data_IF_428298267260
#
_entry.id   IF_428298267260
#
_cell.length_a   1.000
_cell.length_b   1.000
_cell.length_c   1.000
_cell.angle_alpha   90.00
_cell.angle_beta   90.00
_cell.angle_gamma   90.00
#
_symmetry.space_group_name_H-M   'P 1'
#
loop_
_entity.id
_entity.type
_entity.pdbx_description
1 polymer ?
#
# COMPACT_ATOMS: atom_id res chain seq x y z
N UNK A 1 82.26 1.22 -35.74
CA UNK A 1 80.97 1.83 -36.00
C UNK A 1 80.10 1.17 -34.44
N UNK A 2 79.60 1.83 -33.25
CA UNK A 2 78.80 1.80 -32.75
C UNK A 2 77.60 2.92 -32.74
N UNK A 3 76.85 1.81 -32.93
CA UNK A 3 75.16 2.26 -33.03
C UNK A 3 75.05 2.19 -31.37
N UNK A 4 74.23 3.87 -31.29
CA UNK A 4 73.94 4.12 -29.96
C UNK A 4 72.40 3.30 -30.19
N UNK A 5 72.32 2.47 -28.99
CA UNK A 5 70.64 2.15 -29.07
C UNK A 5 70.29 3.15 -28.18
N UNK A 6 69.19 3.72 -28.86
CA UNK A 6 68.11 4.64 -28.17
C UNK A 6 66.95 3.87 -27.39
N UNK A 7 67.15 4.11 -26.38
CA UNK A 7 66.44 3.82 -25.03
C UNK A 7 65.04 4.43 -25.39
N UNK A 8 64.22 3.47 -25.81
CA UNK A 8 63.11 2.86 -26.27
C UNK A 8 62.32 2.38 -25.04
N UNK A 9 61.88 4.04 -24.54
CA UNK A 9 60.20 4.09 -23.30
C UNK A 9 59.29 3.93 -24.29
N UNK A 10 58.74 2.54 -23.97
CA UNK A 10 57.71 2.61 -24.60
C UNK A 10 56.09 3.31 -23.72
N UNK A 11 55.77 3.97 -24.41
CA UNK A 11 54.81 5.20 -24.55
C UNK A 11 53.56 5.01 -23.47
N UNK A 12 53.39 3.54 -23.45
CA UNK A 12 52.29 2.77 -22.99
C UNK A 12 50.93 2.58 -24.12
N UNK A 13 49.84 2.09 -23.57
CA UNK A 13 48.60 1.98 -24.54
C UNK A 13 48.50 3.45 -24.68
N UNK A 14 48.10 4.10 -26.17
CA UNK A 14 48.18 5.41 -25.97
C UNK A 14 46.32 4.92 -27.58
N UNK A 15 45.57 5.82 -26.99
CA UNK A 15 44.17 5.75 -27.36
C UNK A 15 44.32 7.13 -28.63
N UNK A 16 42.86 7.07 -29.35
CA UNK A 16 43.08 7.92 -30.92
C UNK A 16 41.18 8.43 -30.89
N UNK A 17 41.39 9.38 -30.85
CA UNK A 17 40.11 10.05 -30.71
C UNK A 17 39.15 9.95 -32.38
N UNK A 18 38.07 9.16 -32.59
CA UNK A 18 38.02 8.69 -33.91
C UNK A 18 37.04 10.07 -34.82
N UNK A 19 36.90 11.08 -33.93
CA UNK A 19 36.63 12.41 -34.43
C UNK A 19 37.46 13.40 -34.50
N UNK A 20 37.82 13.76 -34.11
CA UNK A 20 39.35 14.51 -33.84
C UNK A 20 40.30 14.10 -34.59
N UNK A 21 41.00 13.29 -34.30
CA UNK A 21 42.46 12.17 -34.40
C UNK A 21 43.66 12.73 -33.44
N UNK A 22 42.97 13.04 -32.23
CA UNK A 22 43.76 13.53 -31.42
C UNK A 22 44.47 12.53 -30.61
N UNK A 23 45.08 12.22 -30.24
CA UNK A 23 46.17 11.04 -29.81
C UNK A 23 46.93 11.55 -28.37
N UNK A 24 46.24 10.29 -27.38
CA UNK A 24 46.19 10.82 -25.77
C UNK A 24 46.38 9.82 -25.06
N UNK A 25 47.15 9.55 -23.69
CA UNK A 25 47.98 8.43 -23.02
C UNK A 25 46.18 7.72 -21.98
N UNK A 26 45.57 8.78 -21.39
CA UNK A 26 44.19 8.28 -21.27
C UNK A 26 43.22 9.07 -21.30
N UNK A 27 42.22 8.34 -21.71
CA UNK A 27 41.03 8.80 -22.47
C UNK A 27 39.80 9.86 -20.94
N UNK A 28 39.42 10.67 -21.42
CA UNK A 28 38.30 11.24 -20.56
C UNK A 28 36.90 10.71 -20.62
N UNK A 29 36.56 10.28 -19.78
CA UNK A 29 34.74 9.28 -19.84
C UNK A 29 34.03 10.54 -19.15
N UNK A 30 33.11 11.11 -20.32
CA UNK A 30 31.68 11.54 -20.12
C UNK A 30 30.39 11.05 -20.22
N UNK A 31 29.89 11.26 -19.28
CA UNK A 31 28.53 10.45 -19.41
C UNK A 31 27.28 11.46 -20.27
N UNK A 32 26.67 11.02 -20.65
CA UNK A 32 25.31 12.00 -21.25
C UNK A 32 23.98 11.49 -20.98
N UNK A 33 23.53 12.41 -20.26
CA UNK A 33 22.50 12.54 -19.80
C UNK A 33 21.24 12.17 -20.86
N UNK A 34 20.75 11.26 -20.99
CA UNK A 34 19.69 10.91 -21.45
C UNK A 34 18.13 11.52 -21.61
N UNK A 35 18.13 12.29 -20.71
CA UNK A 35 16.68 13.48 -20.67
C UNK A 35 17.21 14.41 -21.63
N UNK A 36 18.45 15.02 -21.06
CA UNK A 36 18.90 16.55 -21.59
C UNK A 36 19.54 16.73 -22.53
N UNK A 37 20.97 15.47 -22.78
CA UNK A 37 22.39 15.48 -23.79
C UNK A 37 23.12 15.76 -23.02
N UNK A 38 23.17 16.28 -21.52
CA UNK A 38 24.01 17.28 -21.00
C UNK A 38 25.17 16.51 -20.68
N UNK A 39 26.47 16.91 -21.14
CA UNK A 39 27.47 15.76 -21.17
C UNK A 39 28.13 16.37 -19.19
N UNK A 40 28.77 15.41 -18.70
CA UNK A 40 29.19 15.74 -16.94
C UNK A 40 30.46 14.48 -17.13
N UNK A 41 31.51 14.92 -16.69
CA UNK A 41 32.40 14.36 -16.23
C UNK A 41 32.31 13.28 -15.95
N UNK A 42 32.60 11.85 -15.39
CA UNK A 42 32.74 10.24 -14.41
C UNK A 42 32.90 10.97 -13.08
N UNK A 43 33.79 11.47 -12.69
CA UNK A 43 33.97 11.72 -10.96
C UNK A 43 32.57 12.83 -10.89
N UNK A 44 32.14 13.69 -11.41
CA UNK A 44 30.98 14.73 -11.01
C UNK A 44 29.29 13.65 -10.90
N UNK A 45 29.44 12.87 -11.20
CA UNK A 45 28.55 11.82 -11.02
C UNK A 45 28.17 11.22 -9.88
N UNK A 46 26.72 11.76 -9.23
CA UNK A 46 26.20 11.19 -7.65
C UNK A 46 25.62 10.23 -8.24
N UNK A 47 26.46 9.12 -7.73
CA UNK A 47 25.32 7.62 -7.65
C UNK A 47 24.46 7.59 -6.08
N UNK A 48 22.86 7.53 -6.47
CA UNK A 48 22.22 7.66 -5.54
C UNK A 48 21.86 5.64 -5.34
N UNK A 49 21.28 5.60 -4.42
CA UNK A 49 20.53 3.93 -4.27
C UNK A 49 19.15 4.58 -4.12
N UNK A 50 18.69 3.79 -5.52
CA UNK A 50 17.19 3.52 -5.65
C UNK A 50 17.18 2.67 -4.75
N UNK A 51 15.86 2.86 -3.91
CA UNK A 51 15.19 1.51 -3.10
C UNK A 51 13.81 0.77 -4.54
N UNK A 52 14.28 -0.59 -5.01
CA UNK A 52 13.07 -1.65 -5.23
C UNK A 52 12.05 -2.07 -4.15
N UNK A 53 11.16 -1.67 -4.65
CA UNK A 53 10.06 -2.25 -3.39
C UNK A 53 9.58 -3.39 -4.16
N UNK A 54 9.52 -4.62 -3.87
CA UNK A 54 8.34 -6.05 -4.38
C UNK A 54 6.72 -6.00 -3.85
N UNK A 55 5.60 -5.82 -4.19
CA UNK A 55 4.37 -5.84 -3.97
C UNK A 55 4.46 -7.15 -3.01
N UNK A 56 3.95 -7.00 -1.62
CA UNK A 56 3.63 -8.77 -0.90
C UNK A 56 2.47 -9.40 -1.86
N UNK A 57 2.30 -10.05 -2.38
CA UNK A 57 1.39 -10.76 -3.25
C UNK A 57 0.28 -11.20 -2.11
N UNK A 58 0.74 -11.35 -0.72
CA UNK A 58 -0.56 -12.02 0.33
C UNK A 58 -1.24 -10.85 1.04
N UNK A 59 -0.88 -9.29 0.29
CA UNK A 59 -2.02 -8.73 0.54
C UNK A 59 -2.83 -7.76 -0.16
N UNK A 60 -2.82 -8.45 -1.59
CA UNK A 60 -3.63 -8.24 -2.84
C UNK A 60 -4.71 -8.17 -2.61
N UNK A 61 -5.24 -9.30 -2.39
CA UNK A 61 -7.06 -8.94 -2.34
C UNK A 61 -7.63 -7.86 -1.11
N UNK A 62 -6.36 -7.82 -0.16
CA UNK A 62 -6.79 -6.71 1.44
C UNK A 62 -6.90 -5.08 0.38
N UNK A 63 -5.86 -5.13 -0.61
CA UNK A 63 -5.53 -3.83 -1.19
C UNK A 63 -6.48 -3.53 -2.30
N UNK A 64 -7.30 -4.86 -3.06
CA UNK A 64 -7.86 -4.32 -4.14
C UNK A 64 -9.19 -4.32 -3.60
N UNK A 65 -10.08 -4.62 -2.15
CA UNK A 65 -10.76 -4.55 -1.48
C UNK A 65 -10.82 -2.42 -0.94
N UNK A 66 -9.43 -2.28 -0.17
CA UNK A 66 -8.93 -1.15 0.12
C UNK A 66 -9.80 -0.03 -0.42
N UNK A 67 -9.41 0.11 -2.12
CA UNK A 67 -8.55 0.92 -3.33
C UNK A 67 -9.90 1.13 -3.76
N UNK A 68 -11.21 -0.18 -4.07
CA UNK A 68 -12.38 -0.30 -4.81
C UNK A 68 -13.88 -0.14 -3.72
N UNK A 69 -14.06 -1.35 -3.45
CA UNK A 69 -15.48 -1.90 -2.42
C UNK A 69 -15.40 -0.32 -1.14
N UNK A 70 -14.59 -0.25 -0.60
CA UNK A 70 -14.39 0.72 0.52
C UNK A 70 -14.60 2.16 0.49
N UNK A 71 -14.14 2.35 -0.96
CA UNK A 71 -14.67 4.18 -0.76
C UNK A 71 -15.34 4.30 -1.93
N UNK A 72 -16.71 3.29 -2.24
CA UNK A 72 -17.88 2.91 -3.10
C UNK A 72 -18.70 2.95 -1.37
N UNK A 73 -18.44 2.21 -0.40
CA UNK A 73 -19.14 2.49 0.77
C UNK A 73 -19.65 3.75 1.34
N UNK A 74 -17.89 3.92 1.54
CA UNK A 74 -18.16 5.44 1.99
C UNK A 74 -18.55 6.40 1.41
N UNK A 75 -18.58 6.37 0.40
CA UNK A 75 -19.21 7.44 -0.46
C UNK A 75 -20.80 7.41 -1.03
N UNK A 76 -21.33 6.24 -0.73
CA UNK A 76 -22.34 5.34 -0.24
C UNK A 76 -22.94 6.14 0.80
N UNK A 77 -22.76 5.87 2.05
CA UNK A 77 -22.51 6.41 3.30
C UNK A 77 -22.88 7.54 3.33
N UNK A 78 -21.91 8.50 3.10
CA UNK A 78 -21.65 10.35 2.64
C UNK A 78 -23.15 10.77 2.14
N UNK A 79 -23.46 10.11 1.23
CA UNK A 79 -24.44 10.22 0.55
C UNK A 79 -25.93 9.92 0.91
N UNK A 80 -26.22 9.39 2.17
CA UNK A 80 -27.08 9.30 2.85
C UNK A 80 -26.97 9.94 3.97
N UNK A 81 -26.24 10.99 3.83
CA UNK A 81 -25.96 11.83 5.23
C UNK A 81 -25.18 11.74 6.46
N UNK A 82 -24.43 10.07 6.70
CA UNK A 82 -23.25 9.94 7.71
C UNK A 82 -22.13 10.94 6.95
N UNK A 83 -21.65 11.22 8.41
CA UNK A 83 -19.87 11.51 8.47
C UNK A 83 -19.17 9.89 9.13
N UNK A 84 -18.26 10.09 7.73
CA UNK A 84 -17.78 8.53 7.91
C UNK A 84 -16.40 8.94 8.77
N UNK A 85 -15.96 8.21 9.34
CA UNK A 85 -14.63 8.51 9.76
C UNK A 85 -14.07 7.01 9.67
N UNK A 86 -13.09 6.68 8.96
CA UNK A 86 -11.72 5.35 8.60
C UNK A 86 -11.02 5.23 9.37
N UNK A 87 -10.60 3.92 10.18
CA UNK A 87 -9.50 3.90 10.68
C UNK A 87 -9.72 4.61 12.52
N UNK A 88 -11.45 4.19 12.58
CA UNK A 88 -11.19 5.63 13.84
C UNK A 88 -11.08 4.69 14.82
N UNK A 89 -10.50 5.85 16.20
CA UNK A 89 -10.15 5.23 17.10
C UNK A 89 -11.12 5.79 18.45
N UNK A 90 -11.69 5.17 19.23
CA UNK A 90 -13.14 5.37 19.87
C UNK A 90 -12.78 4.46 21.28
N UNK A 91 -13.10 5.28 22.80
CA UNK A 91 -12.80 4.92 23.87
C UNK A 91 -14.07 4.07 23.91
N UNK A 92 -13.96 2.81 24.42
CA UNK A 92 -14.91 2.41 25.06
C UNK A 92 -15.24 2.49 26.55
N UNK A 93 -16.55 1.78 26.78
CA UNK A 93 -16.98 2.11 28.48
C UNK A 93 -15.81 1.77 29.75
N UNK A 94 -15.31 0.60 29.37
CA UNK A 94 -13.81 0.33 29.87
C UNK A 94 -13.05 0.92 30.26
N UNK A 95 -12.86 1.92 29.09
CA UNK A 95 -11.80 2.84 29.48
C UNK A 95 -10.46 2.58 28.06
N UNK A 96 -10.21 1.46 27.70
CA UNK A 96 -9.73 1.13 26.77
C UNK A 96 -9.81 2.12 25.53
N UNK A 97 -9.23 1.89 24.33
CA UNK A 97 -8.88 2.76 23.26
C UNK A 97 -9.82 1.38 22.07
N UNK A 98 -10.92 1.34 21.62
CA UNK A 98 -10.66 0.03 20.00
C UNK A 98 -10.32 1.15 19.14
N UNK A 99 -9.65 0.25 18.07
CA UNK A 99 -10.01 0.81 16.78
C UNK A 99 -10.97 0.17 16.02
N UNK A 100 -12.14 0.56 15.15
CA UNK A 100 -13.19 0.10 13.95
C UNK A 100 -12.74 0.63 12.66
N UNK A 101 -12.80 0.08 11.69
CA UNK A 101 -12.49 0.01 10.28
C UNK A 101 -13.45 1.42 9.92
N UNK A 102 -14.37 1.52 9.72
CA UNK A 102 -15.36 2.47 9.49
C UNK A 102 -16.23 2.94 11.04
N UNK A 103 -16.66 4.26 11.04
CA UNK A 103 -17.53 4.71 11.79
C UNK A 103 -18.35 5.17 11.16
N UNK A 104 -19.56 5.05 11.11
CA UNK A 104 -20.37 6.04 10.35
C UNK A 104 -21.49 6.69 10.99
N UNK A 105 -21.62 8.03 11.75
CA UNK A 105 -22.00 8.82 12.61
C UNK A 105 -23.34 9.46 11.81
N UNK A 106 -24.48 9.11 12.04
CA UNK A 106 -25.70 10.62 11.64
C UNK A 106 -26.26 11.26 12.87
N UNK A 107 -26.42 12.74 12.51
CA UNK A 107 -27.32 13.46 13.97
C UNK A 107 -28.19 13.71 12.78
N UNK A 108 -29.63 13.23 13.37
CA UNK A 108 -30.91 14.23 12.74
C UNK A 108 -31.15 15.04 14.15
N UNK A 109 -30.88 15.61 14.58
CA UNK A 109 -31.23 16.38 15.65
C UNK A 109 -31.48 16.15 17.24
N UNK A 110 -32.10 14.96 17.04
CA UNK A 110 -33.32 13.91 18.26
C UNK A 110 -32.04 12.92 18.69
N UNK A 111 -31.36 11.97 17.67
CA UNK A 111 -30.77 10.69 18.11
C UNK A 111 -29.38 10.95 17.01
N UNK A 112 -28.43 10.53 17.66
CA UNK A 112 -27.02 10.10 17.02
C UNK A 112 -27.31 8.72 16.40
N UNK A 113 -27.36 8.23 15.20
CA UNK A 113 -27.15 6.81 14.56
C UNK A 113 -25.58 6.46 14.89
N UNK A 114 -25.16 5.78 15.21
CA UNK A 114 -23.76 5.22 15.13
C UNK A 114 -24.16 3.83 14.16
N UNK A 115 -23.05 3.17 12.95
CA UNK A 115 -22.54 2.06 12.73
C UNK A 115 -21.24 2.13 12.72
N UNK A 116 -20.84 0.56 13.38
CA UNK A 116 -19.94 0.27 13.59
C UNK A 116 -19.64 -0.83 12.17
N UNK A 117 -18.63 -0.21 11.41
CA UNK A 117 -18.57 -1.67 10.54
C UNK A 117 -17.02 -2.26 10.26
N UNK A 118 -16.80 -3.63 10.35
CA UNK A 118 -15.99 -4.16 10.47
C UNK A 118 -15.75 -4.83 9.25
N UNK A 119 -14.21 -5.07 8.93
CA UNK A 119 -13.79 -5.45 7.61
C UNK A 119 -12.50 -6.67 7.32
N UNK A 120 -13.13 -7.54 7.31
CA UNK A 120 -12.28 -8.85 7.35
C UNK A 120 -11.82 -9.46 6.05
N UNK A 121 -10.79 -9.20 5.66
CA UNK A 121 -10.91 -10.19 4.03
C UNK A 121 -9.49 -10.89 4.43
N UNK A 122 -9.23 -12.12 4.43
CA UNK A 122 -8.69 -12.98 3.92
C UNK A 122 -8.51 -14.16 2.61
N UNK A 123 -8.10 -15.35 2.74
CA UNK A 123 -8.19 -16.28 1.47
C UNK A 123 -9.10 -17.35 1.45
N UNK A 124 -9.57 -17.57 3.30
CA UNK A 124 -10.04 -18.30 3.66
C UNK A 124 -11.64 -17.94 4.15
N UNK A 125 -12.46 -18.54 4.45
CA UNK A 125 -13.71 -18.14 5.17
C UNK A 125 -13.72 -17.20 6.36
N UNK A 126 -13.78 -16.28 6.77
CA UNK A 126 -13.48 -15.41 8.42
C UNK A 126 -14.04 -16.38 8.99
N UNK A 127 -12.99 -16.97 10.20
CA UNK A 127 -13.54 -17.44 11.43
C UNK A 127 -14.17 -16.60 12.81
N UNK A 128 -14.63 -17.65 13.38
CA UNK A 128 -15.20 -16.50 14.69
C UNK A 128 -14.69 -15.67 15.77
N UNK A 129 -13.30 -16.27 15.59
CA UNK A 129 -12.53 -15.42 16.64
C UNK A 129 -12.58 -13.63 16.10
N UNK A 130 -13.02 -13.36 14.92
CA UNK A 130 -12.23 -12.01 14.05
C UNK A 130 -13.78 -11.46 14.44
N UNK A 131 -15.10 -12.07 14.06
CA UNK A 131 -16.39 -11.30 14.24
C UNK A 131 -16.48 -11.45 15.50
N UNK A 132 -15.66 -12.16 16.44
CA UNK A 132 -16.30 -11.99 17.98
C UNK A 132 -15.31 -10.68 18.60
N UNK A 133 -14.33 -10.27 18.20
CA UNK A 133 -13.60 -9.38 18.45
C UNK A 133 -14.41 -8.12 17.78
N UNK A 134 -14.70 -8.02 16.87
CA UNK A 134 -15.56 -7.08 16.31
C UNK A 134 -16.61 -6.65 17.20
N UNK A 135 -17.41 -7.79 17.64
CA UNK A 135 -18.81 -7.52 18.36
C UNK A 135 -18.09 -7.05 19.84
N UNK A 136 -17.00 -7.60 20.11
CA UNK A 136 -16.76 -7.33 21.51
C UNK A 136 -16.23 -5.36 21.72
N UNK A 137 -15.64 -5.15 20.52
CA UNK A 137 -15.09 -3.77 20.61
C UNK A 137 -15.92 -2.72 20.35
N UNK A 138 -17.59 -3.48 19.19
CA UNK A 138 -18.76 -2.25 19.36
C UNK A 138 -19.47 -2.43 20.83
N UNK A 139 -19.42 -3.36 21.77
CA UNK A 139 -20.51 -3.40 22.67
C UNK A 139 -19.61 -2.46 23.49
N UNK A 140 -18.23 -2.58 23.79
CA UNK A 140 -17.68 -1.93 24.70
C UNK A 140 -17.53 -0.39 24.32
N UNK A 141 -17.74 0.31 23.01
CA UNK A 141 -18.19 1.59 22.77
C UNK A 141 -19.28 1.78 22.79
N UNK A 142 -20.08 0.86 22.61
CA UNK A 142 -21.63 0.81 22.70
C UNK A 142 -22.23 1.07 21.91
N UNK A 143 -22.05 0.93 20.34
CA UNK A 143 -22.46 1.26 19.25
C UNK A 143 -23.71 0.00 18.93
N UNK A 144 -25.02 -0.06 18.86
CA UNK A 144 -25.66 -1.49 18.79
C UNK A 144 -25.52 -1.80 17.22
N UNK A 145 -25.41 -0.86 15.92
CA UNK A 145 -25.61 -1.13 14.65
C UNK A 145 -24.23 -1.46 14.13
N UNK A 146 -24.45 -2.66 13.92
CA UNK A 146 -23.05 -3.06 13.65
C UNK A 146 -22.99 -4.04 12.09
N UNK A 147 -22.34 -3.40 11.19
CA UNK A 147 -22.28 -4.70 10.01
C UNK A 147 -20.57 -5.26 10.30
N UNK A 148 -21.04 -6.13 9.16
CA UNK A 148 -19.71 -6.84 9.30
C UNK A 148 -19.57 -7.33 7.82
N UNK A 149 -18.09 -6.64 6.89
CA UNK A 149 -17.79 -7.26 5.55
C UNK A 149 -16.93 -8.39 5.94
N UNK A 150 -17.25 -9.50 5.56
CA UNK A 150 -16.50 -10.84 5.18
C UNK A 150 -16.03 -10.96 3.64
N UNK A 151 -14.54 -11.19 3.30
CA UNK A 151 -14.09 -11.27 2.25
C UNK A 151 -13.17 -12.61 2.65
N UNK A 152 -13.98 -13.57 1.07
CA UNK A 152 -14.51 -14.00 0.93
C UNK A 152 -15.98 -14.00 1.72
N UNK A 153 -16.15 -14.77 2.17
CA UNK A 153 -17.39 -14.94 3.31
C UNK A 153 -17.05 -15.04 4.83
N UNK A 154 -18.09 -15.59 5.62
CA UNK A 154 -17.91 -16.10 6.85
C UNK A 154 -18.02 -17.45 6.73
N UNK A 155 -17.45 -18.45 7.72
CA UNK A 155 -17.20 -19.57 8.43
C UNK A 155 -19.02 -19.65 8.57
N UNK A 156 -19.06 -21.03 8.65
CA UNK A 156 -20.76 -21.40 9.08
C UNK A 156 -21.16 -21.37 10.28
N UNK A 157 -19.74 -21.48 11.51
CA UNK A 157 -20.06 -20.92 12.87
C UNK A 157 -20.43 -19.17 13.51
N UNK A 158 -19.67 -18.73 12.04
CA UNK A 158 -19.22 -17.34 12.67
C UNK A 158 -20.85 -16.91 11.84
N UNK A 159 -21.33 -16.96 10.74
CA UNK A 159 -23.06 -16.97 10.52
C UNK A 159 -24.20 -17.18 11.74
N UNK A 160 -23.94 -18.10 12.18
CA UNK A 160 -24.74 -18.65 12.85
C UNK A 160 -24.65 -17.13 14.17
N UNK A 161 -23.20 -16.98 14.80
CA UNK A 161 -22.92 -15.96 15.77
C UNK A 161 -23.17 -14.74 15.41
N UNK A 162 -23.32 -14.21 14.44
CA UNK A 162 -23.56 -12.99 13.56
C UNK A 162 -25.18 -12.77 13.61
N UNK A 163 -25.96 -13.65 13.28
CA UNK A 163 -27.60 -13.94 13.20
C UNK A 163 -27.95 -13.69 14.94
N UNK A 164 -27.23 -14.38 15.87
CA UNK A 164 -27.83 -13.89 17.28
C UNK A 164 -27.26 -13.10 17.63
N UNK A 165 -26.00 -12.16 17.21
CA UNK A 165 -25.72 -11.43 17.71
C UNK A 165 -26.03 -9.84 17.03
N UNK A 166 -27.24 -10.05 16.13
CA UNK A 166 -27.41 -8.99 14.93
C UNK A 166 -27.01 -7.76 14.65
N UNK A 167 -25.41 -8.52 14.28
CA UNK A 167 -24.82 -8.50 13.12
C UNK A 167 -25.11 -8.47 11.59
N UNK A 168 -24.98 -7.43 11.18
CA UNK A 168 -25.46 -7.48 9.71
C UNK A 168 -24.39 -8.08 8.55
N UNK A 169 -24.35 -8.69 7.78
CA UNK A 169 -23.30 -9.38 7.48
C UNK A 169 -23.28 -9.23 5.97
N UNK A 170 -22.49 -8.38 5.43
CA UNK A 170 -21.94 -8.47 4.23
C UNK A 170 -21.14 -9.73 3.21
N UNK A 171 -20.98 -10.72 3.03
CA UNK A 171 -20.21 -11.71 1.98
C UNK A 171 -19.44 -10.91 0.92
N UNK A 172 -18.40 -10.83 0.02
CA UNK A 172 -18.01 -10.32 -0.88
C UNK A 172 -17.21 -11.69 -1.52
N UNK A 173 -18.02 -12.44 -2.39
CA UNK A 173 -16.98 -13.46 -3.26
C UNK A 173 -16.64 -12.71 -4.36
N UNK A 174 -15.21 -12.80 -4.10
CA UNK A 174 -14.50 -12.47 -5.64
C UNK A 174 -14.36 -10.73 -5.85
N UNK A 175 -13.19 -10.52 -5.72
CA UNK A 175 -12.48 -9.20 -5.80
C UNK A 175 -12.16 -9.36 -6.89
N UNK A 176 -12.16 -9.96 -7.60
CA UNK A 176 -11.35 -9.97 -9.08
C UNK A 176 -12.08 -8.93 -10.29
N UNK A 177 -11.16 -8.30 -10.77
CA UNK A 177 -11.67 -7.14 -12.18
C UNK A 177 -13.14 -7.93 -12.60
N UNK A 178 -14.21 -7.09 -12.80
CA UNK A 178 -15.47 -7.21 -13.12
C UNK A 178 -14.73 -7.22 -14.95
N UNK A 179 -14.70 -8.31 -15.40
CA UNK A 179 -14.63 -8.21 -16.71
C UNK A 179 -15.62 -7.25 -17.86
#
# INVERSE_FOLDING_TARGET
MRISGGDYQSLGLMNKCQDCYEIFAQPEIQWRCLKCGALTPQDSINEMNVYSYRFNEARREWLEFEVKPKSQLIEFLRNLGYEVAEDAVVKGRSGAEHKIDILATKDDGIVVHDIAIGVEVGKEPIGLEKLFAFDNKAYDIGILDKVFIAVPALAKESRQFAQRQRIKVFEATGLGPSR
#
